data_IF_219781048851
#
_entry.id   IF_219781048851
#
_cell.length_a   1.000
_cell.length_b   1.000
_cell.length_c   1.000
_cell.angle_alpha   90.00
_cell.angle_beta   90.00
_cell.angle_gamma   90.00
#
_symmetry.space_group_name_H-M   'P 1'
#
loop_
_entity.id
_entity.type
_entity.pdbx_description
1 polymer ?
#
# COMPACT_ATOMS: atom_id res chain seq x y z
N UNK A 1 -15.24 -24.48 18.30
CA UNK A 1 -14.74 -23.39 17.81
C UNK A 1 -14.01 -23.50 16.46
N UNK A 2 -14.02 -24.97 15.98
CA UNK A 2 -13.70 -25.18 14.90
C UNK A 2 -14.53 -25.28 13.43
N UNK A 3 -15.77 -24.83 14.12
CA UNK A 3 -16.74 -24.93 12.47
C UNK A 3 -16.57 -23.76 11.72
N UNK A 4 -16.12 -22.69 12.33
CA UNK A 4 -15.97 -21.09 11.51
C UNK A 4 -15.31 -21.86 10.11
N UNK A 5 -14.17 -22.59 10.15
CA UNK A 5 -13.67 -23.06 8.89
C UNK A 5 -14.52 -23.87 7.81
N UNK A 6 -15.55 -24.23 8.33
CA UNK A 6 -16.41 -24.97 7.31
C UNK A 6 -17.66 -23.71 6.42
N UNK A 7 -17.78 -23.11 7.21
CA UNK A 7 -18.02 -21.38 6.25
C UNK A 7 -16.96 -20.45 5.78
N UNK A 8 -15.72 -19.98 6.39
CA UNK A 8 -14.51 -19.97 5.84
C UNK A 8 -13.50 -20.57 4.89
N UNK A 9 -13.57 -20.51 3.25
CA UNK A 9 -12.61 -21.09 2.97
C UNK A 9 -11.07 -20.44 3.62
N UNK A 10 -10.39 -21.49 4.08
CA UNK A 10 -9.43 -20.91 4.64
C UNK A 10 -8.33 -20.00 3.79
N UNK A 11 -8.37 -19.92 2.35
CA UNK A 11 -7.85 -19.87 1.22
C UNK A 11 -8.36 -17.84 1.42
N UNK A 12 -9.62 -17.99 1.70
CA UNK A 12 -10.17 -16.50 1.15
C UNK A 12 -10.23 -15.53 2.25
N UNK A 13 -9.99 -16.29 3.66
CA UNK A 13 -9.62 -15.31 4.84
C UNK A 13 -7.95 -14.97 4.85
N UNK A 14 -7.16 -16.02 4.28
CA UNK A 14 -5.90 -15.58 4.16
C UNK A 14 -5.28 -14.88 2.95
N UNK A 15 -5.99 -14.39 1.72
CA UNK A 15 -5.99 -13.50 0.87
C UNK A 15 -6.76 -12.33 1.02
N UNK A 16 -7.98 -12.52 1.80
CA UNK A 16 -8.61 -11.08 2.14
C UNK A 16 -7.78 -10.42 3.43
N UNK A 17 -7.35 -10.90 4.08
CA UNK A 17 -6.28 -10.17 5.23
C UNK A 17 -5.19 -9.53 3.84
N UNK A 18 -4.51 -10.07 3.39
CA UNK A 18 -3.14 -9.98 2.61
C UNK A 18 -3.93 -8.68 1.68
N UNK A 19 -4.68 -8.76 1.22
CA UNK A 19 -5.02 -7.73 0.38
C UNK A 19 -5.87 -6.74 1.17
N UNK A 20 -6.71 -7.02 1.89
CA UNK A 20 -6.75 -5.24 3.22
C UNK A 20 -5.37 -4.77 3.95
N UNK A 21 -4.60 -5.71 3.94
CA UNK A 21 -3.33 -4.71 4.20
C UNK A 21 -2.59 -4.43 3.49
N UNK A 22 -2.48 -4.99 2.02
CA UNK A 22 -1.81 -4.61 1.16
C UNK A 22 -2.65 -3.08 0.38
N UNK A 23 -3.74 -3.25 0.57
CA UNK A 23 -4.73 -2.02 -0.52
C UNK A 23 -4.14 -0.96 0.86
N UNK A 24 -4.31 -1.36 2.38
CA UNK A 24 -3.82 -0.26 3.14
C UNK A 24 -2.98 0.34 2.97
N UNK A 25 -1.73 -0.08 2.97
CA UNK A 25 -0.04 -0.12 2.41
C UNK A 25 0.32 0.78 1.29
N UNK A 26 -0.75 0.40 -0.11
CA UNK A 26 -0.53 0.80 -1.26
C UNK A 26 -1.23 2.52 -0.72
N UNK A 27 -2.32 2.66 -0.51
CA UNK A 27 -3.06 3.83 -0.51
C UNK A 27 -2.39 5.01 0.48
N UNK A 28 -1.76 4.62 1.84
CA UNK A 28 -0.63 5.34 2.54
C UNK A 28 0.61 5.89 1.71
N UNK A 29 1.26 4.69 1.21
CA UNK A 29 2.49 5.31 0.11
C UNK A 29 2.07 6.24 -1.13
N UNK A 30 0.38 6.12 -1.89
CA UNK A 30 -0.01 6.49 -2.90
C UNK A 30 -0.34 8.45 -2.02
N UNK A 31 -0.24 8.60 -1.23
CA UNK A 31 -0.75 9.60 -0.68
C UNK A 31 0.49 10.39 0.01
N UNK A 32 2.03 9.93 0.10
CA UNK A 32 2.88 10.07 0.74
C UNK A 32 3.46 10.93 -0.80
N UNK A 33 3.49 9.99 -1.72
CA UNK A 33 4.02 10.33 -2.81
C UNK A 33 3.40 11.61 -3.84
N UNK A 34 1.80 11.12 -3.46
CA UNK A 34 1.76 12.41 -4.04
C UNK A 34 1.42 13.86 -3.36
N UNK A 35 2.27 14.00 -2.34
CA UNK A 35 2.56 15.32 -1.56
C UNK A 35 4.19 15.93 -1.81
N UNK A 36 4.12 16.90 -2.65
CA UNK A 36 4.86 17.57 -2.51
C UNK A 36 6.78 17.79 -2.09
N UNK A 37 5.91 17.26 -0.69
CA UNK A 37 6.81 17.30 0.43
C UNK A 37 8.01 15.63 0.74
N UNK A 38 7.26 14.64 0.13
CA UNK A 38 7.63 13.82 0.35
C UNK A 38 7.31 12.51 -0.92
N UNK A 39 7.27 12.89 -1.98
CA UNK A 39 7.62 12.64 -3.24
C UNK A 39 8.82 12.52 -3.94
N UNK A 40 9.43 11.06 -2.53
CA UNK A 40 10.82 10.63 -3.42
C UNK A 40 10.85 10.70 -4.72
N UNK A 41 10.25 10.20 -5.35
CA UNK A 41 10.25 10.24 -6.95
C UNK A 41 11.13 11.69 -7.78
N UNK A 42 10.65 12.67 -6.85
CA UNK A 42 10.49 14.25 -7.39
C UNK A 42 11.82 14.50 -6.91
N UNK A 43 12.23 13.63 -6.09
CA UNK A 43 13.39 14.81 -5.06
C UNK A 43 14.90 14.78 -5.97
N UNK A 44 14.70 14.91 -7.37
CA UNK A 44 16.01 16.06 -7.66
C UNK A 44 15.49 16.34 -9.00
N UNK A 45 14.01 16.54 -9.12
CA UNK A 45 14.25 17.75 -10.53
C UNK A 45 14.32 19.31 -9.90
N UNK A 46 14.89 19.75 -8.95
CA UNK A 46 14.81 20.91 -8.29
C UNK A 46 16.07 21.47 -7.91
N UNK A 47 17.83 20.19 -8.05
CA UNK A 47 18.80 20.76 -7.68
C UNK A 47 19.63 20.50 -8.80
N UNK A 48 19.23 20.07 -10.64
CA UNK A 48 20.33 20.05 -11.22
C UNK A 48 19.96 20.82 -12.81
N UNK A 49 20.60 22.19 -13.19
CA UNK A 49 21.61 22.60 -14.03
C UNK A 49 20.57 22.84 -15.05
N UNK A 50 20.54 23.98 -15.43
CA UNK A 50 21.45 25.30 -15.86
C UNK A 50 20.87 26.80 -16.37
N UNK A 51 21.26 27.84 -16.48
CA UNK A 51 21.18 29.10 -16.41
C UNK A 51 20.14 29.90 -15.67
#
# INVERSE_FOLDING_TARGET
MWRIWYLFDPRRVMVGLAVFLFSLAILIHFILLSTDRFNWLEGSSTTTSSD
#
